data_IF_599416953238
#
_entry.id   IF_599416953238
#
_cell.length_a   1.000
_cell.length_b   1.000
_cell.length_c   1.000
_cell.angle_alpha   90.00
_cell.angle_beta   90.00
_cell.angle_gamma   90.00
#
_symmetry.space_group_name_H-M   'P 1'
#
loop_
_entity.id
_entity.type
_entity.pdbx_description
1 polymer ?
#
# COMPACT_ATOMS: atom_id res chain seq x y z
N UNK A 1 -0.32 -22.56 -2.88
CA UNK A 1 0.90 -23.22 -3.71
C UNK A 1 2.13 -22.76 -3.75
N UNK A 2 3.38 -23.26 -3.64
CA UNK A 2 4.38 -22.43 -3.29
C UNK A 2 4.92 -22.49 -4.88
N UNK A 3 5.37 -21.89 -5.20
CA UNK A 3 5.41 -21.09 -6.70
C UNK A 3 7.37 -21.99 -6.88
N UNK A 4 7.24 -23.35 -7.63
CA UNK A 4 8.88 -23.67 -7.55
C UNK A 4 9.64 -23.29 -8.28
N UNK A 5 9.71 -22.02 -8.86
CA UNK A 5 10.44 -21.38 -10.01
C UNK A 5 10.94 -20.41 -9.26
N UNK A 6 11.01 -20.51 -7.76
CA UNK A 6 12.02 -19.17 -6.93
C UNK A 6 12.55 -20.04 -6.51
N UNK A 7 13.83 -19.46 -6.18
CA UNK A 7 14.92 -20.10 -5.28
C UNK A 7 15.20 -18.78 -4.32
N UNK A 8 15.63 -19.57 -2.91
CA UNK A 8 15.45 -18.69 -1.79
C UNK A 8 16.98 -18.94 -1.81
N UNK A 9 17.62 -17.51 -2.02
CA UNK A 9 19.17 -18.30 -1.24
C UNK A 9 19.46 -17.23 0.66
N UNK A 10 19.88 -18.02 1.46
CA UNK A 10 20.33 -17.40 2.47
C UNK A 10 21.69 -17.01 2.66
N UNK A 11 22.04 -15.96 3.24
CA UNK A 11 23.01 -15.16 3.20
C UNK A 11 23.41 -14.94 5.23
N UNK A 12 24.67 -14.96 5.31
CA UNK A 12 24.78 -15.28 6.54
C UNK A 12 24.82 -13.71 7.33
N UNK A 13 25.67 -12.44 5.63
CA UNK A 13 25.36 -11.26 6.75
C UNK A 13 25.63 -10.61 5.30
N UNK A 14 25.45 -9.01 5.39
CA UNK A 14 24.75 -7.95 4.37
C UNK A 14 26.14 -8.33 3.79
N UNK A 15 27.43 -8.08 3.48
CA UNK A 15 28.46 -8.29 2.65
C UNK A 15 27.80 -9.44 1.69
N UNK A 16 27.60 -11.09 1.90
CA UNK A 16 27.54 -11.87 1.67
C UNK A 16 26.10 -11.80 0.67
N UNK A 17 25.33 -11.13 1.42
CA UNK A 17 24.18 -10.61 0.44
C UNK A 17 24.27 -9.57 -0.33
N UNK A 18 25.43 -8.20 -0.77
CA UNK A 18 25.57 -7.77 -1.55
C UNK A 18 26.29 -8.41 -2.72
N UNK A 19 27.35 -9.45 -2.26
CA UNK A 19 28.01 -10.17 -3.63
C UNK A 19 27.23 -11.09 -4.18
N UNK A 20 26.29 -11.84 -3.06
CA UNK A 20 25.55 -13.18 -4.04
C UNK A 20 24.68 -12.04 -5.17
N UNK A 21 23.76 -11.14 -4.34
CA UNK A 21 23.35 -9.91 -5.26
C UNK A 21 24.03 -9.39 -7.10
N UNK A 22 24.90 -9.22 -6.82
CA UNK A 22 26.00 -8.48 -7.47
C UNK A 22 26.26 -9.84 -9.38
N UNK A 23 26.75 -11.12 -8.09
CA UNK A 23 27.06 -11.99 -9.36
C UNK A 23 25.72 -12.49 -9.99
N UNK A 24 24.35 -12.59 -9.07
CA UNK A 24 23.16 -12.95 -9.67
C UNK A 24 22.77 -11.85 -10.69
N UNK A 25 22.76 -10.49 -10.98
CA UNK A 25 22.76 -9.33 -11.53
C UNK A 25 23.29 -9.83 -12.97
N UNK A 26 24.57 -10.18 -12.61
CA UNK A 26 25.59 -10.25 -13.69
C UNK A 26 25.41 -11.76 -14.60
N UNK A 27 25.13 -12.70 -13.92
CA UNK A 27 24.99 -14.14 -14.29
C UNK A 27 23.40 -14.96 -14.69
N UNK A 28 22.57 -13.65 -14.44
CA UNK A 28 20.97 -14.05 -14.51
C UNK A 28 20.81 -14.20 -16.05
N UNK A 29 20.61 -15.07 -16.84
CA UNK A 29 20.06 -14.87 -18.34
C UNK A 29 18.73 -14.45 -18.55
N UNK A 30 18.70 -14.26 -19.63
CA UNK A 30 17.48 -13.01 -20.01
C UNK A 30 15.99 -13.36 -19.41
N UNK A 31 15.53 -15.07 -18.82
CA UNK A 31 14.52 -15.62 -18.65
C UNK A 31 14.43 -15.49 -17.16
N UNK A 32 15.35 -14.98 -16.55
CA UNK A 32 15.16 -15.19 -15.02
C UNK A 32 15.68 -13.80 -14.66
N UNK A 33 15.31 -13.38 -13.39
CA UNK A 33 15.02 -12.19 -12.70
C UNK A 33 15.50 -12.15 -11.21
N UNK A 34 16.40 -11.23 -10.66
CA UNK A 34 16.57 -10.98 -9.28
C UNK A 34 15.54 -10.85 -8.88
N UNK A 35 14.67 -11.01 -7.66
CA UNK A 35 13.43 -10.41 -7.34
C UNK A 35 14.27 -9.54 -6.16
N UNK A 36 13.64 -8.13 -5.94
CA UNK A 36 13.90 -7.22 -4.88
C UNK A 36 14.03 -8.12 -3.31
N UNK A 37 14.61 -7.68 -2.85
CA UNK A 37 14.33 -8.00 -0.78
C UNK A 37 13.15 -8.21 -0.56
N UNK A 38 12.76 -8.56 0.20
CA UNK A 38 11.80 -8.75 1.43
C UNK A 38 11.97 -7.26 1.71
N UNK A 39 10.67 -6.75 1.86
CA UNK A 39 10.93 -5.42 2.72
C UNK A 39 9.25 -5.74 4.09
N UNK A 40 10.33 -4.99 4.94
CA UNK A 40 9.03 -5.59 6.02
C UNK A 40 8.47 -3.77 6.48
N UNK A 41 7.42 -3.87 6.34
CA UNK A 41 6.66 -2.71 6.43
C UNK A 41 6.13 -2.55 7.57
N UNK A 42 6.41 -1.48 8.14
CA UNK A 42 5.06 -0.87 9.42
C UNK A 42 4.15 0.14 9.14
N UNK A 43 3.41 0.23 9.93
CA UNK A 43 2.67 1.63 9.79
C UNK A 43 2.79 2.61 11.09
N UNK A 44 3.20 3.84 10.89
CA UNK A 44 3.03 4.96 12.19
C UNK A 44 2.18 6.06 12.03
N UNK A 45 1.40 6.14 12.90
CA UNK A 45 0.19 6.95 12.51
C UNK A 45 0.88 8.30 13.58
N UNK A 46 0.20 9.51 12.81
CA UNK A 46 0.25 10.56 14.06
C UNK A 46 1.44 11.46 13.57
N UNK A 47 2.20 11.46 12.50
CA UNK A 47 3.05 11.68 11.89
C UNK A 47 3.12 12.75 11.55
N UNK A 48 3.82 13.85 11.89
CA UNK A 48 3.88 15.53 11.33
C UNK A 48 3.98 15.18 9.74
N UNK A 49 2.72 15.71 9.14
CA UNK A 49 3.17 15.87 7.32
C UNK A 49 4.26 16.74 7.06
N UNK A 50 4.82 17.77 7.29
CA UNK A 50 5.91 18.77 6.85
C UNK A 50 7.02 18.05 7.49
N UNK A 51 7.33 16.93 8.12
CA UNK A 51 8.05 16.69 8.74
C UNK A 51 8.57 15.90 7.31
N UNK A 52 7.88 14.99 6.79
CA UNK A 52 7.81 13.97 5.72
C UNK A 52 7.63 14.06 4.45
N UNK A 53 6.72 15.41 3.93
CA UNK A 53 6.10 15.57 2.68
C UNK A 53 6.69 17.32 2.30
N UNK A 54 7.28 17.49 1.01
CA UNK A 54 7.04 18.93 0.33
C UNK A 54 5.45 19.81 0.50
N UNK A 55 5.91 20.48 -0.33
CA UNK A 55 5.25 21.46 -0.37
C UNK A 55 4.29 21.00 -1.70
N UNK A 56 4.82 20.13 -2.57
CA UNK A 56 4.02 19.31 -3.79
C UNK A 56 3.53 18.10 -2.76
N UNK A 57 3.36 17.45 -1.48
CA UNK A 57 2.63 16.52 -0.88
C UNK A 57 3.87 15.20 -1.65
N UNK A 58 5.23 15.31 -1.87
CA UNK A 58 6.08 14.10 -2.29
C UNK A 58 6.78 14.17 -0.81
N UNK A 59 7.23 12.96 -0.66
CA UNK A 59 8.01 12.48 0.34
C UNK A 59 9.08 13.00 0.02
N UNK A 60 10.07 13.92 1.24
CA UNK A 60 11.29 14.63 1.07
C UNK A 60 12.37 13.53 0.85
N UNK A 61 13.33 14.11 -0.47
CA UNK A 61 14.03 14.06 -0.78
C UNK A 61 15.07 13.43 0.76
N UNK A 62 15.75 12.48 0.68
CA UNK A 62 16.67 12.16 1.64
C UNK A 62 16.36 11.29 3.33
N UNK A 63 14.50 11.59 2.91
CA UNK A 63 13.48 11.05 4.06
C UNK A 63 14.20 9.86 4.99
N UNK A 64 13.59 9.01 3.86
CA UNK A 64 14.13 7.75 3.87
C UNK A 64 15.82 7.70 5.10
N UNK A 65 16.37 8.06 4.44
CA UNK A 65 18.08 7.77 4.97
C UNK A 65 17.78 8.61 6.28
N UNK A 66 17.45 10.05 6.50
CA UNK A 66 17.17 10.74 8.12
C UNK A 66 16.37 9.65 9.02
N UNK A 67 15.31 9.48 8.65
CA UNK A 67 14.15 8.69 9.62
C UNK A 67 14.76 7.12 9.42
N UNK A 68 15.13 6.72 8.80
CA UNK A 68 16.27 5.76 9.62
C UNK A 68 17.52 6.11 10.91
N UNK A 69 17.98 6.61 10.32
CA UNK A 69 18.88 7.50 11.25
C UNK A 69 18.31 7.57 12.73
N UNK A 70 17.33 8.58 12.54
CA UNK A 70 16.64 8.73 13.69
C UNK A 70 16.18 7.75 14.62
N UNK A 71 16.04 6.04 13.74
CA UNK A 71 15.24 5.34 14.41
C UNK A 71 16.72 3.83 14.60
N UNK A 72 17.60 4.37 14.72
CA UNK A 72 18.85 3.30 14.10
C UNK A 72 18.37 1.99 13.52
N UNK A 73 17.57 2.16 12.19
CA UNK A 73 17.21 1.16 11.18
C UNK A 73 17.21 1.54 10.15
N UNK A 74 17.45 0.59 9.04
CA UNK A 74 17.70 0.80 7.29
C UNK A 74 16.41 1.11 6.99
N UNK A 75 15.71 1.86 6.56
CA UNK A 75 14.83 2.89 5.67
C UNK A 75 14.98 2.17 4.20
N UNK A 76 14.16 1.50 3.60
CA UNK A 76 14.33 1.36 2.21
C UNK A 76 13.19 2.30 1.34
N UNK A 77 12.12 2.65 1.84
CA UNK A 77 11.24 3.22 1.62
C UNK A 77 9.89 3.85 2.68
N UNK A 78 9.40 5.42 1.78
CA UNK A 78 8.31 5.90 3.31
C UNK A 78 7.36 5.77 1.79
N UNK A 79 5.97 5.59 2.65
CA UNK A 79 4.64 5.67 2.06
C UNK A 79 3.57 6.77 2.76
N UNK A 80 3.43 7.92 2.05
CA UNK A 80 1.89 8.55 3.04
C UNK A 80 0.57 7.46 2.48
N UNK A 81 0.28 7.88 4.10
CA UNK A 81 -0.59 6.71 3.51
C UNK A 81 -2.31 7.89 3.42
N UNK A 82 -1.84 9.05 4.47
CA UNK A 82 -3.68 10.04 4.44
C UNK A 82 -3.63 10.65 3.61
N UNK A 83 -4.56 11.41 2.89
CA UNK A 83 -5.14 11.98 2.00
C UNK A 83 -4.38 13.05 1.82
N UNK A 84 -3.30 13.47 0.70
CA UNK A 84 -2.35 14.57 0.46
C UNK A 84 -3.02 15.92 0.11
N UNK A 85 -4.51 15.92 -0.25
CA UNK A 85 -5.06 16.69 -0.30
C UNK A 85 -5.58 17.36 1.16
N UNK A 86 -5.97 16.74 2.05
CA UNK A 86 -6.34 17.19 3.29
C UNK A 86 -5.42 17.80 3.88
N UNK A 87 -5.66 19.29 4.50
CA UNK A 87 -5.20 20.15 5.13
C UNK A 87 -5.03 20.05 6.79
N UNK A 88 -4.98 18.53 6.76
CA UNK A 88 -4.56 18.23 8.60
C UNK A 88 -2.64 18.14 8.52
N UNK A 89 -2.63 18.70 9.82
CA UNK A 89 -1.06 18.92 10.21
C UNK A 89 -0.96 17.37 10.41
N UNK A 90 -1.44 15.93 11.04
CA UNK A 90 -0.61 14.98 10.73
C UNK A 90 -1.41 13.85 10.18
N UNK A 91 -0.57 13.05 9.93
CA UNK A 91 -1.48 12.22 9.30
C UNK A 91 -0.22 10.34 9.10
N UNK A 92 -0.46 9.55 8.53
CA UNK A 92 -0.57 8.01 8.94
C UNK A 92 0.71 7.80 7.62
N UNK A 93 1.96 7.43 7.72
CA UNK A 93 2.97 6.20 6.67
C UNK A 93 3.06 4.94 6.78
N UNK A 94 3.26 4.23 5.88
CA UNK A 94 3.97 2.93 5.61
C UNK A 94 5.73 3.36 5.66
N UNK A 95 6.68 2.52 6.67
CA UNK A 95 8.09 2.44 6.76
C UNK A 95 8.18 1.09 6.44
N UNK A 96 8.59 1.07 5.69
CA UNK A 96 9.65 -0.37 4.78
C UNK A 96 10.99 -0.47 5.15
N UNK A 97 11.47 -1.09 5.73
CA UNK A 97 12.36 -1.83 6.69
C UNK A 97 13.12 -2.68 6.08
N UNK A 98 14.67 -2.87 5.76
CA UNK A 98 14.82 -3.77 5.28
C UNK A 98 15.17 -5.15 6.21
N UNK A 99 15.31 -5.03 7.17
CA UNK A 99 15.39 -6.10 8.45
C UNK A 99 14.57 -6.40 9.26
N UNK A 100 13.76 -7.63 9.62
CA UNK A 100 12.90 -8.24 9.93
C UNK A 100 13.00 -7.81 11.55
N UNK A 101 14.24 -7.86 11.95
CA UNK A 101 14.16 -7.60 13.75
C UNK A 101 14.63 -5.71 13.74
N UNK A 102 14.66 -5.13 13.19
CA UNK A 102 14.00 -3.99 13.49
C UNK A 102 12.86 -3.15 12.88
N UNK A 103 11.97 -4.10 12.09
CA UNK A 103 10.51 -4.05 12.08
C UNK A 103 9.51 -4.54 13.48
N UNK A 104 10.16 -5.65 14.13
CA UNK A 104 9.61 -6.43 15.16
C UNK A 104 10.16 -5.29 16.24
N UNK A 105 11.18 -4.87 16.92
CA UNK A 105 11.93 -3.96 17.56
C UNK A 105 10.85 -2.47 17.68
N UNK A 106 10.99 -2.00 16.51
CA UNK A 106 10.14 -0.97 16.48
C UNK A 106 8.54 -1.25 16.64
N UNK A 107 7.94 -2.22 16.24
CA UNK A 107 6.33 -2.49 16.55
C UNK A 107 6.29 -2.97 18.56
N UNK A 108 7.83 -3.22 18.94
CA UNK A 108 7.68 -3.79 20.26
C UNK A 108 7.59 -2.55 21.60
N UNK A 109 8.91 -1.58 20.65
CA UNK A 109 8.67 -0.13 20.90
C UNK A 109 6.80 0.36 21.09
N UNK A 110 6.90 0.51 20.30
CA UNK A 110 5.21 0.97 20.26
C UNK A 110 5.48 2.79 19.25
N UNK A 111 6.36 3.09 18.92
CA UNK A 111 6.78 4.31 18.72
C UNK A 111 7.66 4.66 17.31
N UNK A 112 7.85 5.35 16.80
CA UNK A 112 8.51 5.60 15.67
C UNK A 112 8.82 6.73 15.68
N UNK A 113 10.11 7.51 15.56
CA UNK A 113 10.45 9.06 15.53
C UNK A 113 10.70 9.53 14.38
N UNK A 114 9.98 10.88 14.35
CA UNK A 114 9.65 11.36 13.28
C UNK A 114 10.02 13.14 13.53
N UNK A 115 11.62 13.66 12.90
CA UNK A 115 11.60 15.35 13.38
C UNK A 115 11.62 15.93 14.42
N UNK A 116 11.88 15.15 15.31
CA UNK A 116 11.52 15.07 16.91
C UNK A 116 10.10 15.07 17.64
N UNK A 117 9.53 14.36 16.90
CA UNK A 117 8.24 13.65 17.32
C UNK A 117 8.47 12.39 17.52
N UNK A 118 7.02 11.83 18.06
CA UNK A 118 6.85 10.58 17.54
C UNK A 118 5.42 9.82 17.34
N UNK A 119 5.64 9.21 16.33
CA UNK A 119 4.38 8.67 15.96
C UNK A 119 4.43 7.21 16.78
N UNK A 120 2.66 6.95 16.28
CA UNK A 120 2.50 5.24 17.17
C UNK A 120 3.29 4.55 15.75
N UNK A 121 3.36 3.33 16.34
CA UNK A 121 3.52 1.86 15.47
C UNK A 121 2.54 0.85 15.43
N UNK A 122 2.58 0.44 14.31
CA UNK A 122 1.41 -0.73 13.93
C UNK A 122 1.73 -1.57 12.81
N UNK A 123 1.70 -3.31 13.19
CA UNK A 123 1.53 -4.11 11.87
C UNK A 123 1.15 -3.45 10.34
N UNK A 124 1.49 -3.03 9.20
CA UNK A 124 1.10 -2.57 8.05
C UNK A 124 0.91 -3.71 7.43
N UNK A 125 -0.78 -4.23 7.23
CA UNK A 125 -0.97 -5.16 6.59
C UNK A 125 -1.36 -4.46 4.85
N UNK A 126 -0.93 -4.63 3.75
CA UNK A 126 -1.08 -4.76 2.19
C UNK A 126 -2.68 -5.44 2.01
N UNK A 127 -3.52 -4.51 2.03
CA UNK A 127 -4.68 -5.19 1.59
C UNK A 127 -4.43 -4.70 -0.10
N UNK A 128 -4.22 -5.31 -1.36
CA UNK A 128 -4.96 -5.10 -2.22
C UNK A 128 -6.10 -5.47 -2.58
N UNK A 129 -6.70 -3.60 -2.94
CA UNK A 129 -8.07 -3.68 -3.18
C UNK A 129 -8.56 -4.46 -4.21
N UNK A 130 -9.49 -5.32 -4.58
CA UNK A 130 -10.19 -5.84 -5.26
C UNK A 130 -10.22 -5.23 -6.46
N UNK A 131 -9.91 -5.39 -7.51
CA UNK A 131 -9.53 -4.94 -8.95
C UNK A 131 -11.58 -4.93 -9.24
N UNK A 132 -11.90 -3.51 -9.33
CA UNK A 132 -13.31 -3.47 -9.78
C UNK A 132 -13.57 -2.68 -11.34
N UNK A 133 -14.58 -3.26 -11.57
CA UNK A 133 -14.65 -2.98 -13.27
C UNK A 133 -15.45 -1.60 -13.67
N UNK A 134 -15.04 -0.46 -13.90
CA UNK A 134 -16.02 1.08 -13.81
C UNK A 134 -16.95 1.27 -15.14
N UNK A 135 -16.71 0.13 -15.73
CA UNK A 135 -17.95 -0.36 -16.94
C UNK A 135 -18.92 -0.84 -16.24
N UNK A 136 -19.06 -2.13 -16.03
CA UNK A 136 -20.10 -3.04 -15.25
C UNK A 136 -20.56 -3.06 -13.82
N UNK A 137 -19.37 -2.38 -12.99
CA UNK A 137 -18.75 -2.03 -11.13
C UNK A 137 -18.85 -3.45 -11.00
N UNK A 138 -18.61 -4.67 -11.25
CA UNK A 138 -18.14 -5.98 -10.61
C UNK A 138 -16.79 -5.94 -10.45
N UNK A 139 -16.45 -7.36 -9.80
CA UNK A 139 -15.00 -7.53 -8.98
C UNK A 139 -14.78 -8.20 -10.47
N UNK A 140 -13.41 -8.62 -10.04
CA UNK A 140 -12.17 -8.99 -11.23
C UNK A 140 -11.73 -9.12 -12.35
N UNK A 141 -12.70 -7.57 -13.30
CA UNK A 141 -11.67 -7.82 -14.66
C UNK A 141 -11.38 -6.30 -14.46
N UNK A 142 -11.11 -5.75 -15.59
CA UNK A 142 -10.94 -4.11 -15.84
C UNK A 142 -12.00 -3.46 -16.72
N UNK A 143 -12.15 -1.67 -16.71
CA UNK A 143 -12.89 -1.82 -18.12
C UNK A 143 -12.85 -2.07 -19.27
N UNK A 144 -11.56 -1.89 -19.77
CA UNK A 144 -11.00 -2.06 -21.15
C UNK A 144 -11.43 -3.90 -21.53
N UNK A 145 -11.39 -4.50 -20.57
CA UNK A 145 -11.64 -6.18 -21.26
C UNK A 145 -12.96 -6.55 -21.04
N UNK A 146 -14.01 -5.38 -20.44
CA UNK A 146 -15.24 -5.54 -20.34
C UNK A 146 -16.09 -5.86 -21.21
N UNK A 147 -17.15 -6.89 -21.54
CA UNK A 147 -18.03 -6.80 -22.60
C UNK A 147 -19.38 -6.57 -22.35
N UNK A 148 -19.78 -6.13 -20.49
CA UNK A 148 -21.05 -5.87 -20.52
C UNK A 148 -21.75 -4.64 -20.40
N UNK A 149 -22.86 -4.36 -20.64
CA UNK A 149 -23.58 -3.11 -20.46
C UNK A 149 -23.02 -2.29 -19.22
N UNK A 150 -22.76 -1.28 -19.49
CA UNK A 150 -22.35 -0.15 -18.52
C UNK A 150 -23.42 0.22 -17.58
N UNK A 151 -22.84 0.19 -16.03
CA UNK A 151 -24.17 0.53 -15.04
C UNK A 151 -24.01 1.36 -13.71
N UNK A 152 -24.69 1.99 -13.85
CA UNK A 152 -24.44 3.07 -12.85
C UNK A 152 -24.03 2.79 -11.58
N UNK A 153 -22.64 3.38 -11.07
CA UNK A 153 -22.02 3.18 -9.74
C UNK A 153 -22.70 3.23 -8.69
N UNK A 154 -23.99 4.36 -8.93
CA UNK A 154 -25.03 4.92 -7.21
C UNK A 154 -26.47 3.55 -7.65
N UNK A 155 -26.41 3.96 -8.69
CA UNK A 155 -28.47 3.15 -8.55
C UNK A 155 -27.88 1.48 -9.01
N UNK A 156 -27.14 1.61 -9.24
CA UNK A 156 -27.13 -0.32 -10.34
C UNK A 156 -27.82 0.07 -11.73
N UNK A 157 -28.64 0.64 -11.99
CA UNK A 157 -29.48 0.84 -13.14
C UNK A 157 -28.58 0.18 -14.53
N UNK A 158 -28.48 0.18 -15.56
CA UNK A 158 -28.15 0.21 -17.38
C UNK A 158 -28.53 2.00 -17.56
N UNK A 159 -27.99 2.02 -18.32
CA UNK A 159 -27.63 3.02 -19.64
C UNK A 159 -27.45 4.55 -19.42
N UNK A 160 -26.71 4.68 -18.04
CA UNK A 160 -26.23 5.84 -17.36
C UNK A 160 -25.26 5.49 -16.78
N UNK A 161 -24.75 7.11 -16.46
CA UNK A 161 -22.95 7.14 -16.00
C UNK A 161 -23.80 7.61 -14.39
N UNK A 162 -22.99 7.70 -12.99
CA UNK A 162 -22.90 7.50 -12.19
C UNK A 162 -23.24 9.57 -11.81
N UNK A 163 -22.48 10.04 -12.71
CA UNK A 163 -22.21 11.52 -12.59
C UNK A 163 -23.75 12.38 -13.20
N UNK A 164 -24.37 11.37 -13.95
CA UNK A 164 -25.94 11.96 -14.37
C UNK A 164 -26.57 10.99 -13.73
N UNK A 165 -26.78 10.39 -12.33
CA UNK A 165 -27.82 9.43 -11.59
C UNK A 165 -28.53 10.56 -10.57
N UNK A 166 -30.07 10.77 -10.96
CA UNK A 166 -30.43 11.25 -10.33
C UNK A 166 -31.22 10.59 -9.37
N UNK A 167 -31.15 9.22 -9.51
CA UNK A 167 -32.35 8.03 -8.65
C UNK A 167 -32.04 8.36 -6.93
N UNK A 168 -32.18 8.48 -6.09
CA UNK A 168 -32.36 8.76 -5.18
C UNK A 168 -31.91 7.83 -4.30
N UNK A 169 -31.96 6.54 -4.78
CA UNK A 169 -31.69 5.13 -4.01
C UNK A 169 -30.53 4.39 -4.81
N UNK A 170 -29.01 4.54 -3.55
CA UNK A 170 -27.88 3.85 -3.90
C UNK A 170 -28.56 2.21 -3.37
N UNK A 171 -27.30 2.10 -4.89
CA UNK A 171 -27.16 0.09 -4.48
C UNK A 171 -25.95 0.00 -5.06
N UNK A 172 -25.11 -0.78 -3.92
CA UNK A 172 -23.85 -1.65 -4.55
C UNK A 172 -24.07 -2.49 -5.44
N UNK A 173 -23.40 -2.75 -6.60
CA UNK A 173 -23.21 -3.90 -7.59
C UNK A 173 -22.41 -5.07 -7.00
N UNK A 174 -21.09 -4.54 -6.23
CA UNK A 174 -20.32 -5.50 -5.73
C UNK A 174 -20.99 -6.36 -4.48
N UNK A 175 -21.64 -5.52 -3.48
CA UNK A 175 -22.44 -6.25 -2.03
C UNK A 175 -23.71 -6.33 -2.08
N UNK A 176 -24.66 -5.34 -2.95
CA UNK A 176 -25.93 -5.41 -2.71
C UNK A 176 -26.10 -4.28 -1.88
N UNK A 177 -25.46 -3.33 -1.28
CA UNK A 177 -25.86 -2.88 -0.09
C UNK A 177 -26.27 -1.36 -0.38
N UNK A 178 -27.16 0.00 0.69
CA UNK A 178 -26.99 0.38 0.47
C UNK A 178 -26.52 1.91 0.02
N UNK A 179 -25.28 2.13 -0.67
CA UNK A 179 -23.92 2.65 -0.96
C UNK A 179 -23.81 2.81 -1.99
N UNK A 180 -22.68 3.39 -2.85
CA UNK A 180 -22.24 3.68 -3.61
C UNK A 180 -21.26 2.56 -4.21
N UNK A 181 -21.25 1.92 -5.63
CA UNK A 181 -20.49 0.69 -5.72
C UNK A 181 -18.19 1.16 -5.56
N UNK A 182 -18.36 1.97 -5.45
CA UNK A 182 -16.92 2.74 -5.33
C UNK A 182 -16.88 2.89 -3.49
N UNK A 183 -17.60 2.99 -2.72
CA UNK A 183 -17.90 3.53 -1.36
C UNK A 183 -16.80 2.66 -0.77
N UNK A 184 -15.96 3.29 -0.23
CA UNK A 184 -14.58 2.99 0.92
C UNK A 184 -15.56 1.68 2.39
N UNK A 185 -16.93 2.06 1.99
CA UNK A 185 -17.48 1.52 3.53
C UNK A 185 -18.22 0.13 2.62
N UNK A 186 -18.00 -0.28 1.49
CA UNK A 186 -18.23 -1.69 0.47
C UNK A 186 -17.12 -2.29 1.38
N UNK A 187 -17.97 -3.57 2.03
CA UNK A 187 -17.22 -4.88 2.56
C UNK A 187 -16.70 -5.68 1.46
N UNK A 188 -16.81 -6.25 0.18
CA UNK A 188 -16.49 -6.53 -0.59
C UNK A 188 -15.59 -5.96 -1.10
N UNK A 189 -14.93 -4.78 -1.15
CA UNK A 189 -13.77 -3.90 -1.51
C UNK A 189 -13.30 -3.28 -0.52
N UNK A 190 -13.79 -3.31 0.72
CA UNK A 190 -12.58 -2.97 1.80
C UNK A 190 -13.67 -3.81 3.22
N UNK A 191 -12.68 -5.28 3.00
CA UNK A 191 -13.40 -6.16 4.25
C UNK A 191 -12.86 -5.58 5.58
N UNK A 192 -14.04 -5.48 6.26
CA UNK A 192 -13.28 -5.30 7.75
C UNK A 192 -12.05 -5.78 8.37
N UNK A 193 -11.37 -5.10 9.24
CA UNK A 193 -10.10 -6.18 10.43
C UNK A 193 -10.99 -7.14 10.65
N UNK A 194 -10.25 -8.36 10.80
CA UNK A 194 -10.64 -9.08 11.65
C UNK A 194 -9.96 -9.04 12.68
N UNK A 195 -10.19 -8.80 13.81
CA UNK A 195 -9.83 -8.46 15.29
C UNK A 195 -9.10 -9.97 15.70
#
# INVERSE_FOLDING_TARGET
PRNTNRIRVACRDEDEHQLVKQVAETKIGARARVLRDELYPIKVDSVKRAAVLDENHNVLAGAAIALGEENEATVAKITWLSSKEAAKPYGSMAVYLTKSTDARRLLADGYFHVGGESGTTSVFEYRPRPMQCYNCQEIGHKAFQCKKTQKCARCAAEGHHHSHCVQPVLKCIPCGGPHESFSKNCPKLYPPRNE
#
